data_IF_632051047356
#
_entry.id   IF_632051047356
#
_cell.length_a   1.000
_cell.length_b   1.000
_cell.length_c   1.000
_cell.angle_alpha   90.00
_cell.angle_beta   90.00
_cell.angle_gamma   90.00
#
_symmetry.space_group_name_H-M   'P 1'
#
loop_
_entity.id
_entity.type
_entity.pdbx_description
1 polymer ?
#
# COMPACT_ATOMS: atom_id res chain seq x y z
N UNK A 1 15.25 3.00 -12.51
CA UNK A 1 14.07 3.13 -12.77
C UNK A 1 13.19 3.19 -11.10
N UNK A 2 12.55 4.20 -11.04
CA UNK A 2 12.49 4.87 -9.34
C UNK A 2 11.43 3.98 -9.29
N UNK A 3 11.27 3.59 -7.47
CA UNK A 3 10.72 3.75 -7.08
C UNK A 3 9.34 4.94 -6.59
N UNK A 4 8.31 4.48 -6.66
CA UNK A 4 7.12 5.68 -6.57
C UNK A 4 6.23 5.21 -6.09
N UNK A 5 5.79 5.61 -4.89
CA UNK A 5 4.61 6.14 -4.06
C UNK A 5 3.59 6.76 -4.49
N UNK A 6 2.43 6.23 -4.09
CA UNK A 6 1.40 7.16 -4.14
C UNK A 6 1.55 8.29 -2.96
N UNK A 7 1.93 7.61 -1.86
CA UNK A 7 2.07 8.37 -0.77
C UNK A 7 3.20 7.52 0.23
N UNK A 8 3.41 8.60 0.94
CA UNK A 8 4.95 8.42 2.22
C UNK A 8 4.44 9.55 3.12
N UNK A 9 4.43 9.11 4.11
CA UNK A 9 4.40 9.48 5.91
C UNK A 9 5.21 9.83 6.58
N UNK A 10 5.76 11.10 6.47
CA UNK A 10 6.98 10.84 7.45
C UNK A 10 8.17 10.47 7.20
N UNK A 11 8.24 9.77 5.61
CA UNK A 11 9.37 8.80 5.61
C UNK A 11 9.38 7.45 6.67
N UNK A 12 7.91 7.32 7.19
CA UNK A 12 8.29 5.83 7.68
C UNK A 12 7.22 4.89 7.34
N UNK A 13 6.31 5.67 6.81
CA UNK A 13 4.36 4.77 6.25
C UNK A 13 4.42 5.34 4.85
N UNK A 14 4.65 3.88 4.07
CA UNK A 14 3.87 3.79 2.54
C UNK A 14 2.71 3.56 2.57
N UNK A 15 1.87 4.46 1.36
CA UNK A 15 0.68 4.16 1.31
C UNK A 15 0.49 4.37 -0.36
N UNK A 16 -0.20 2.94 -0.25
CA UNK A 16 -0.35 2.41 -2.27
C UNK A 16 -1.96 2.72 -2.25
N UNK A 17 -2.88 3.47 -3.25
CA UNK A 17 -4.06 3.88 -3.29
C UNK A 17 -4.07 3.27 -4.51
N UNK A 18 -5.51 2.48 -5.10
CA UNK A 18 -6.13 1.55 -5.61
C UNK A 18 -7.62 1.86 -5.85
N UNK A 19 -8.05 2.29 -6.55
CA UNK A 19 -9.53 2.41 -6.72
C UNK A 19 -10.30 1.06 -8.34
N UNK A 20 -10.64 -0.41 -7.50
CA UNK A 20 -10.72 -1.46 -8.35
C UNK A 20 -10.87 -2.41 -7.45
N UNK A 21 -12.03 -3.25 -8.81
CA UNK A 21 -12.98 -4.16 -7.94
C UNK A 21 -12.66 -5.07 -6.88
N UNK A 22 -11.18 -5.55 -7.20
CA UNK A 22 -11.04 -6.34 -5.44
C UNK A 22 -9.05 -5.97 -5.21
N UNK A 23 -8.53 -6.29 -4.42
CA UNK A 23 -6.99 -5.95 -3.92
C UNK A 23 -6.50 -8.07 -4.69
N UNK A 24 -5.41 -7.89 -5.43
CA UNK A 24 -5.02 -8.85 -5.70
C UNK A 24 -4.04 -9.25 -5.08
N UNK A 25 -2.99 -10.39 -5.41
CA UNK A 25 -2.16 -11.15 -4.55
C UNK A 25 -0.67 -9.95 -4.75
N UNK A 26 -0.81 -9.53 -6.26
CA UNK A 26 0.28 -8.57 -6.81
C UNK A 26 0.38 -6.91 -6.65
N UNK A 27 -0.80 -6.40 -5.31
CA UNK A 27 -0.82 -5.34 -5.05
C UNK A 27 -0.41 -5.53 -3.63
N UNK A 28 0.18 -6.69 -3.05
CA UNK A 28 0.80 -6.54 -1.74
C UNK A 28 2.04 -7.21 -1.93
N UNK A 29 2.20 -7.69 -2.78
CA UNK A 29 3.75 -8.16 -3.47
C UNK A 29 4.74 -6.84 -3.84
N UNK A 30 4.04 -6.06 -4.15
CA UNK A 30 4.17 -4.53 -4.33
C UNK A 30 4.65 -3.78 -3.21
N UNK A 31 3.77 -3.67 -2.21
CA UNK A 31 3.84 -2.55 -1.23
C UNK A 31 5.24 -3.57 -0.11
N UNK A 32 5.40 -5.20 -0.27
CA UNK A 32 5.95 -5.87 0.36
C UNK A 32 7.53 -5.29 -0.20
N UNK A 33 7.99 -5.25 -1.44
CA UNK A 33 9.41 -5.13 -2.40
C UNK A 33 9.15 -3.62 -2.05
N UNK A 34 8.32 -2.46 -1.77
CA UNK A 34 8.43 -1.21 -1.65
C UNK A 34 9.46 -1.07 -0.08
N UNK A 35 8.58 -1.91 1.08
CA UNK A 35 9.29 -1.81 2.38
C UNK A 35 10.38 -2.49 2.95
N UNK A 36 10.44 -3.31 1.57
CA UNK A 36 11.84 -4.24 1.56
C UNK A 36 13.06 -3.26 1.17
N UNK A 37 12.91 -2.73 -0.22
CA UNK A 37 13.72 -1.82 -0.47
C UNK A 37 14.14 -0.85 0.24
N UNK A 38 12.96 0.33 0.84
CA UNK A 38 13.33 1.19 2.01
C UNK A 38 13.48 1.24 2.97
N UNK A 39 13.73 -0.08 3.62
CA UNK A 39 13.88 -0.76 4.64
C UNK A 39 12.98 0.07 6.05
N UNK A 40 11.61 0.34 5.72
CA UNK A 40 10.57 0.29 6.21
C UNK A 40 10.14 -0.43 6.75
N UNK A 41 8.94 -0.67 7.69
CA UNK A 41 8.14 -1.77 8.24
C UNK A 41 6.85 -1.43 8.28
N UNK A 42 6.01 -0.89 7.56
CA UNK A 42 4.93 -0.35 7.69
C UNK A 42 3.91 0.17 6.20
N UNK A 43 3.18 -0.30 5.73
CA UNK A 43 2.55 0.18 4.74
C UNK A 43 0.97 0.11 4.56
N UNK A 44 0.70 0.33 3.51
CA UNK A 44 -1.09 0.41 3.65
C UNK A 44 -1.63 0.53 2.32
N UNK A 45 -2.50 -0.68 1.49
CA UNK A 45 -3.23 -0.83 0.44
C UNK A 45 -4.59 0.16 1.02
N UNK A 46 -4.72 0.86 0.48
CA UNK A 46 -6.35 1.68 0.46
C UNK A 46 -6.79 1.87 -1.17
N UNK A 47 -8.17 0.65 -1.10
CA UNK A 47 -8.69 0.30 -1.96
C UNK A 47 -10.13 1.33 -1.54
N UNK A 48 -10.28 2.19 -2.94
CA UNK A 48 -11.28 3.73 -2.99
C UNK A 48 -12.90 2.85 -3.05
N UNK A 49 -12.66 1.91 -3.86
CA UNK A 49 -13.70 1.59 -4.84
C UNK A 49 -14.59 0.10 -4.21
N UNK A 50 -14.99 0.82 -2.55
CA UNK A 50 -15.65 -0.20 -1.40
C UNK A 50 -16.45 1.21 -1.11
N UNK A 51 -18.10 0.60 -0.86
CA UNK A 51 -18.91 1.76 0.23
C UNK A 51 -18.56 1.99 1.33
N UNK A 52 -17.96 1.46 1.78
CA UNK A 52 -16.79 2.11 3.83
C UNK A 52 -15.64 1.81 3.58
N UNK A 53 -14.78 3.10 3.47
CA UNK A 53 -13.50 2.80 3.40
C UNK A 53 -12.95 2.06 4.41
N UNK A 54 -13.18 1.65 5.21
CA UNK A 54 -12.73 0.89 6.32
C UNK A 54 -12.40 -0.25 5.67
N UNK A 55 -13.12 -0.93 4.45
CA UNK A 55 -13.42 -2.05 4.29
C UNK A 55 -12.22 -2.48 3.95
N UNK A 56 -12.09 -1.16 2.77
CA UNK A 56 -11.03 -0.94 1.39
C UNK A 56 -9.61 -0.94 2.29
N UNK A 57 -9.27 -0.85 3.48
CA UNK A 57 -7.77 -0.70 3.98
C UNK A 57 -6.88 -1.91 4.15
N UNK A 58 -6.15 -2.46 4.05
CA UNK A 58 -5.30 -3.47 4.29
C UNK A 58 -3.87 -2.76 4.98
N UNK A 59 -3.71 -3.15 6.23
CA UNK A 59 -2.97 -2.81 6.93
C UNK A 59 -1.52 -3.96 6.45
N UNK A 60 -0.34 -3.68 6.02
CA UNK A 60 1.27 -4.41 6.22
C UNK A 60 2.01 -4.42 6.77
N UNK A 61 2.65 -5.80 7.23
CA UNK A 61 3.78 -4.94 8.51
C UNK A 61 5.11 -6.29 7.68
N UNK A 62 6.29 -5.87 7.23
CA UNK A 62 7.62 -6.58 7.37
C UNK A 62 8.26 -6.49 8.53
#
# INVERSE_FOLDING_TARGET
TGLRFDLLVEDLVIGELKAIDGLLPVHEAQILTYLKLTNKRLGFLINFNVVLLKTGIKRIVR
#
